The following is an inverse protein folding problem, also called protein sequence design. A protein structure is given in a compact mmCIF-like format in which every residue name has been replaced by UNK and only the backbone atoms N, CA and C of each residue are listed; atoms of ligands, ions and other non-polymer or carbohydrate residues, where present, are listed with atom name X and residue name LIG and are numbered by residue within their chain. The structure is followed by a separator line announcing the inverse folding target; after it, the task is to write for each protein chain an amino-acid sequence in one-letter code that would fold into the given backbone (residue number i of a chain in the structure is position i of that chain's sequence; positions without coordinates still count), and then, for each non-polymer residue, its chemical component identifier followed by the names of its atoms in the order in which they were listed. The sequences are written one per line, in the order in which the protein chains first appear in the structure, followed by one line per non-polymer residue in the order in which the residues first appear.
data_IF_978912477932
#
_entry.id   IF_978912477932
#
_cell.length_a   1.000
_cell.length_b   1.000
_cell.length_c   1.000
_cell.angle_alpha   90.00
_cell.angle_beta   90.00
_cell.angle_gamma   90.00
#
_symmetry.space_group_name_H-M   'P 1'
#
loop_
_entity.id
_entity.type
_entity.pdbx_description
1 polymer ?
#
# COMPACT_ATOMS: atom_id res chain seq x y z
N UNK A 1 -4.83 29.65 24.53
CA UNK A 1 -4.27 28.80 23.13
C UNK A 1 -3.05 28.53 23.79
N UNK A 2 -1.91 29.37 24.41
CA UNK A 2 -1.09 28.38 24.89
C UNK A 2 -1.14 27.76 25.81
N UNK A 3 -2.07 28.13 27.14
CA UNK A 3 -2.81 27.18 28.19
C UNK A 3 -2.89 25.93 27.19
N UNK A 4 -3.56 25.74 26.03
CA UNK A 4 -4.84 24.48 25.36
C UNK A 4 -3.52 24.05 24.92
N UNK A 5 -2.16 24.77 24.25
CA UNK A 5 -1.51 23.57 23.61
C UNK A 5 -0.66 23.28 24.85
N UNK A 6 -0.17 23.70 25.67
CA UNK A 6 0.68 22.93 26.87
C UNK A 6 -0.26 21.99 27.32
N UNK A 7 -1.61 22.11 27.87
CA UNK A 7 -2.10 20.99 28.40
C UNK A 7 -2.42 19.86 27.19
N UNK A 8 -2.60 19.98 26.16
CA UNK A 8 -2.73 18.93 24.94
C UNK A 8 -0.99 17.77 25.17
N UNK A 9 -0.33 18.92 25.43
CA UNK A 9 1.21 18.39 25.00
C UNK A 9 1.75 17.52 26.90
N UNK A 10 0.83 17.85 27.53
CA UNK A 10 1.19 17.38 28.81
C UNK A 10 0.47 15.73 28.91
N UNK A 11 1.39 14.63 28.05
CA UNK A 11 1.18 13.59 28.45
C UNK A 11 1.01 12.47 29.71
N UNK A 12 1.53 13.20 30.76
CA UNK A 12 1.64 12.19 32.45
C UNK A 12 2.04 10.94 32.51
N UNK A 13 2.10 10.23 30.95
CA UNK A 13 2.27 9.36 30.98
C UNK A 13 2.79 8.77 29.61
N UNK A 14 3.91 7.93 29.23
CA UNK A 14 4.20 7.23 27.62
C UNK A 14 3.00 7.46 27.06
N UNK A 15 2.80 7.71 25.52
CA UNK A 15 1.59 7.21 24.78
C UNK A 15 2.25 5.56 24.01
N UNK A 16 1.48 4.98 24.07
CA UNK A 16 1.56 3.46 23.62
C UNK A 16 0.81 3.65 22.34
N UNK A 17 1.51 2.64 21.12
CA UNK A 17 0.88 2.56 19.88
C UNK A 17 -0.81 2.83 20.00
N UNK A 18 -1.58 1.89 20.40
CA UNK A 18 -3.18 1.89 20.60
C UNK A 18 -3.47 3.40 21.00
N UNK A 19 -2.76 4.33 21.70
CA UNK A 19 -3.71 5.10 22.12
C UNK A 19 -3.12 6.71 21.04
N UNK A 20 -1.62 6.24 20.28
CA UNK A 20 -1.25 7.43 18.99
C UNK A 20 -2.37 8.23 18.48
N UNK A 21 -3.56 7.54 18.52
CA UNK A 21 -4.55 7.65 17.12
C UNK A 21 -5.43 9.03 18.27
N UNK A 22 -5.81 8.45 19.47
CA UNK A 22 -6.66 9.38 20.63
C UNK A 22 -5.61 11.25 20.78
N UNK A 23 -4.23 10.36 21.04
CA UNK A 23 -3.38 11.60 21.33
C UNK A 23 -3.28 12.73 19.79
N UNK A 24 -3.08 12.03 19.09
CA UNK A 24 -3.10 13.14 17.54
C UNK A 24 -4.41 13.76 17.27
N UNK A 25 -5.44 12.79 17.47
CA UNK A 25 -6.60 14.02 17.43
C UNK A 25 -7.11 15.24 18.09
N UNK A 26 -6.68 15.20 19.25
CA UNK A 26 -6.62 16.19 20.64
C UNK A 26 -5.41 17.37 20.03
N UNK A 27 -4.40 16.98 19.71
CA UNK A 27 -3.43 17.64 18.85
C UNK A 27 -4.00 18.48 17.41
N UNK A 28 -4.76 17.83 16.80
CA UNK A 28 -5.55 18.11 15.55
C UNK A 28 -7.02 19.19 15.92
N UNK A 29 -7.59 19.36 17.54
CA UNK A 29 -8.41 19.86 17.72
C UNK A 29 -7.62 21.09 18.33
N UNK A 30 -6.63 21.56 18.55
CA UNK A 30 -6.16 22.49 18.88
C UNK A 30 -5.44 23.07 17.78
N UNK A 31 -4.93 22.50 16.79
CA UNK A 31 -4.58 22.92 15.65
C UNK A 31 -6.07 23.27 15.05
N UNK A 32 -6.92 23.07 14.46
CA UNK A 32 -8.02 23.79 14.34
C UNK A 32 -8.54 24.93 14.72
N UNK A 33 -8.22 25.64 15.98
CA UNK A 33 -8.59 26.68 16.99
C UNK A 33 -7.35 27.34 16.09
N UNK A 34 -6.53 27.10 16.43
CA UNK A 34 -5.08 28.31 15.25
C UNK A 34 -5.59 27.81 14.10
N UNK A 35 -6.08 27.56 13.07
CA UNK A 35 -6.37 27.73 11.46
C UNK A 35 -7.46 28.76 11.74
N UNK A 36 -8.15 28.91 13.20
CA UNK A 36 -9.70 29.97 12.98
C UNK A 36 -8.86 31.26 12.99
N UNK A 37 -7.77 31.40 13.92
CA UNK A 37 -6.90 32.80 13.82
C UNK A 37 -6.39 33.26 12.51
N UNK A 38 -6.27 32.14 11.72
CA UNK A 38 -5.71 32.69 9.96
C UNK A 38 -6.88 33.17 9.53
N UNK A 39 -7.61 32.34 9.37
CA UNK A 39 -9.31 32.88 9.35
C UNK A 39 -9.57 34.44 9.44
N UNK A 40 -9.84 34.03 10.60
CA UNK A 40 -9.87 35.92 11.27
C UNK A 40 -9.37 36.61 10.88
N UNK A 41 -8.26 36.22 10.34
CA UNK A 41 -7.21 37.61 9.92
C UNK A 41 -5.82 37.99 11.19
N UNK A 42 -5.68 37.10 11.47
CA UNK A 42 -4.38 36.93 13.16
C UNK A 42 -3.05 35.79 12.44
N UNK A 43 -3.51 36.27 10.94
CA UNK A 43 -1.94 35.10 11.06
C UNK A 43 -0.62 35.32 11.43
N UNK A 44 -0.41 36.08 12.07
CA UNK A 44 1.10 36.71 12.76
C UNK A 44 0.81 36.18 14.04
N UNK A 45 -0.09 36.39 15.04
CA UNK A 45 -0.40 35.06 15.62
C UNK A 45 -0.80 33.80 16.06
N UNK A 46 -1.08 33.30 14.72
CA UNK A 46 -1.02 31.69 14.18
C UNK A 46 0.35 31.54 14.26
N UNK A 47 0.94 32.11 13.51
CA UNK A 47 2.51 31.79 13.20
C UNK A 47 3.16 31.68 14.82
N UNK A 48 3.14 31.93 15.34
CA UNK A 48 3.46 32.36 17.25
C UNK A 48 3.50 30.88 17.57
N UNK A 49 2.20 31.02 16.69
CA UNK A 49 1.50 29.58 18.05
C UNK A 49 1.88 28.08 17.71
N UNK A 50 2.04 28.26 16.09
CA UNK A 50 2.14 26.86 15.10
C UNK A 50 3.54 26.78 15.69
N UNK A 51 4.70 27.56 15.64
CA UNK A 51 6.02 27.40 15.96
C UNK A 51 6.05 27.21 17.14
N UNK A 52 5.54 27.26 18.31
CA UNK A 52 5.56 27.04 19.51
C UNK A 52 5.14 25.59 19.63
N UNK A 53 3.56 25.09 18.76
CA UNK A 53 3.17 23.75 18.64
C UNK A 53 4.02 22.57 18.60
N UNK A 54 4.84 23.05 17.30
CA UNK A 54 5.57 21.70 16.48
C UNK A 54 7.12 22.10 17.36
N UNK A 55 7.77 22.61 18.22
CA UNK A 55 9.06 22.98 19.30
C UNK A 55 8.37 21.93 20.31
N UNK A 56 6.81 21.78 21.24
CA UNK A 56 6.66 21.38 21.90
C UNK A 56 6.12 19.96 21.19
N UNK A 57 5.93 19.26 20.34
CA UNK A 57 5.98 18.10 19.63
C UNK A 57 7.42 17.68 19.28
N UNK A 58 8.23 18.55 18.98
CA UNK A 58 9.34 17.57 19.16
C UNK A 58 10.06 17.12 20.41
N UNK A 59 9.94 18.15 21.73
CA UNK A 59 10.25 17.74 22.69
C UNK A 59 9.22 16.78 23.30
N UNK A 60 8.50 16.39 23.08
CA UNK A 60 6.90 14.81 23.21
C UNK A 60 7.57 14.34 22.64
N UNK A 61 8.20 13.93 21.31
CA UNK A 61 7.96 12.49 19.98
C UNK A 61 9.17 11.53 20.91
N UNK A 62 9.93 11.69 21.70
CA UNK A 62 10.24 10.52 22.57
C UNK A 62 9.29 9.69 23.49
N UNK A 63 8.53 10.38 23.81
CA UNK A 63 7.53 10.06 24.52
C UNK A 63 5.88 9.18 24.46
N UNK A 64 6.23 9.14 22.77
CA UNK A 64 5.28 8.38 21.80
C UNK A 64 5.85 7.41 21.51
N UNK A 65 5.05 6.38 21.27
CA UNK A 65 5.21 5.18 20.05
C UNK A 65 4.39 5.54 18.67
N UNK A 66 5.61 6.10 18.22
CA UNK A 66 4.53 6.40 16.52
C UNK A 66 5.12 5.92 15.50
N UNK A 67 4.88 3.92 15.83
CA UNK A 67 4.86 3.17 14.83
C UNK A 67 3.95 3.25 13.64
N UNK A 68 2.92 3.83 14.00
CA UNK A 68 2.08 3.88 12.98
C UNK A 68 1.98 5.35 12.09
N UNK A 69 2.78 5.56 12.46
CA UNK A 69 2.93 7.30 11.77
C UNK A 69 2.12 8.42 11.84
N UNK A 70 1.07 7.80 12.69
CA UNK A 70 0.12 9.11 12.90
C UNK A 70 0.54 10.60 13.36
N UNK A 71 1.38 10.48 14.45
CA UNK A 71 2.23 11.79 14.73
C UNK A 71 3.05 12.61 13.53
N UNK A 72 3.84 11.52 12.56
CA UNK A 72 4.19 12.20 11.53
C UNK A 72 3.78 12.71 10.48
N UNK A 73 2.45 12.08 10.20
CA UNK A 73 1.61 12.71 9.06
C UNK A 73 0.47 14.12 9.64
N UNK A 74 0.78 14.13 11.02
CA UNK A 74 0.33 15.66 12.05
C UNK A 74 1.27 16.62 11.70
N UNK A 75 2.55 16.11 12.16
CA UNK A 75 3.79 17.23 11.16
C UNK A 75 3.28 17.60 10.27
N UNK A 76 3.19 16.94 9.54
CA UNK A 76 3.47 17.47 7.85
C UNK A 76 2.34 18.31 7.79
N UNK A 77 1.09 17.84 8.16
CA UNK A 77 -0.12 18.92 8.20
C UNK A 77 0.56 20.19 9.30
N UNK A 78 0.96 20.08 10.27
CA UNK A 78 1.15 21.03 10.96
C UNK A 78 2.14 22.10 10.44
N UNK A 79 3.44 21.65 9.73
CA UNK A 79 4.47 22.48 9.33
C UNK A 79 3.72 23.43 7.94
N UNK A 80 3.01 22.44 6.86
CA UNK A 80 1.86 23.02 6.15
C UNK A 80 0.99 24.10 6.46
N UNK A 81 0.22 24.32 7.83
CA UNK A 81 -0.12 25.05 8.16
C UNK A 81 0.15 26.30 8.56
N UNK A 82 1.81 26.27 9.10
CA UNK A 82 2.76 27.24 9.78
C UNK A 82 3.03 27.69 8.43
N UNK A 83 3.72 27.18 7.55
CA UNK A 83 3.78 27.96 6.32
C UNK A 83 3.08 28.71 5.89
N UNK A 84 2.12 27.99 5.62
CA UNK A 84 0.99 29.04 5.09
C UNK A 84 0.77 30.00 6.00
N UNK A 85 0.49 30.19 7.36
CA UNK A 85 0.70 31.38 8.07
C UNK A 85 1.53 32.44 7.72
N UNK A 86 2.71 31.74 7.82
CA UNK A 86 4.03 33.01 7.18
C UNK A 86 3.55 33.30 6.12
N UNK A 87 3.13 32.92 4.76
CA UNK A 87 2.79 33.43 3.68
C UNK A 87 1.55 34.29 3.67
N UNK A 88 0.81 34.41 4.39
CA UNK A 88 -0.77 34.99 4.36
C UNK A 88 -0.16 36.12 5.61
N UNK A 89 0.76 36.36 6.51
CA UNK A 89 1.25 36.99 7.50
C UNK A 89 2.57 38.25 6.63
N UNK A 90 2.67 37.47 5.63
CA UNK A 90 3.76 38.13 4.86
C UNK A 90 4.88 38.48 5.31
N UNK A 91 5.14 37.35 6.21
CA UNK A 91 7.01 37.42 6.66
C UNK A 91 7.82 38.01 5.81
N UNK A 92 9.39 37.76 5.54
CA UNK A 92 10.08 37.88 4.81
C UNK A 92 10.30 36.85 4.20
N UNK A 93 10.45 36.17 3.24
CA UNK A 93 10.83 35.32 2.25
C UNK A 93 11.76 34.33 3.06
N UNK A 94 13.04 35.48 2.74
CA UNK A 94 14.70 34.63 3.14
C UNK A 94 14.49 34.25 4.32
N UNK A 95 14.09 34.85 5.36
CA UNK A 95 13.82 34.67 7.05
C UNK A 95 12.52 33.61 7.04
N UNK A 96 11.81 33.32 6.26
CA UNK A 96 10.70 32.21 5.94
C UNK A 96 11.71 31.13 5.53
N UNK A 97 12.32 30.94 4.32
CA UNK A 97 13.29 30.20 4.08
C UNK A 97 14.82 29.64 4.94
N UNK A 98 15.06 30.36 5.80
CA UNK A 98 15.76 30.26 7.02
C UNK A 98 15.38 29.22 7.97
N UNK A 99 14.24 29.35 8.44
CA UNK A 99 13.35 29.33 9.32
C UNK A 99 13.06 27.64 9.35
N UNK A 100 12.77 27.33 7.63
CA UNK A 100 12.23 25.83 6.85
C UNK A 100 13.84 25.18 7.07
N UNK A 101 14.43 25.66 6.68
CA UNK A 101 15.98 25.41 6.31
C UNK A 101 16.49 24.77 7.97
N UNK A 102 16.00 25.66 9.35
CA UNK A 102 16.44 25.48 10.08
C UNK A 102 15.73 23.97 11.06
N UNK A 103 14.16 24.17 10.80
CA UNK A 103 13.81 22.62 11.17
C UNK A 103 14.64 21.50 10.59
N UNK A 104 14.62 21.89 9.06
CA UNK A 104 15.15 20.29 8.43
C UNK A 104 16.69 20.20 8.93
N UNK A 105 17.48 20.50 9.33
CA UNK A 105 18.77 20.69 10.08
C UNK A 105 18.34 19.97 11.24
N UNK A 106 17.76 20.45 11.80
CA UNK A 106 17.68 20.03 13.33
C UNK A 106 16.44 18.64 13.48
N UNK A 107 15.97 18.25 12.16
CA UNK A 107 15.15 17.42 12.63
C UNK A 107 15.87 15.84 12.79
N UNK A 108 15.78 15.16 13.95
CA UNK A 108 16.34 13.88 13.98
C UNK A 108 15.46 12.84 13.86
N UNK A 109 13.74 13.37 13.73
CA UNK A 109 13.22 11.98 13.68
C UNK A 109 12.49 11.91 12.67
N UNK A 110 12.77 12.65 11.58
CA UNK A 110 12.28 12.78 10.44
C UNK A 110 11.21 13.24 10.00
N UNK A 111 10.50 14.34 10.99
CA UNK A 111 9.07 14.88 10.71
C UNK A 111 9.00 15.91 9.42
N UNK A 112 10.35 16.36 8.93
CA UNK A 112 10.15 17.55 8.08
C UNK A 112 10.19 16.87 6.49
N UNK A 113 9.37 15.51 6.54
CA UNK A 113 9.66 14.60 5.51
C UNK A 113 8.84 15.16 4.59
N UNK A 114 9.51 15.27 3.33
CA UNK A 114 8.88 16.00 2.18
C UNK A 114 8.44 17.53 1.65
N UNK A 115 8.72 18.09 3.34
CA UNK A 115 8.63 19.50 3.36
C UNK A 115 8.62 20.68 2.18
N UNK A 116 9.70 19.96 1.68
CA UNK A 116 10.17 20.57 0.32
C UNK A 116 8.96 20.43 -1.10
N UNK A 117 7.98 19.67 -0.69
CA UNK A 117 6.68 19.58 -1.47
C UNK A 117 5.56 20.98 -0.65
N UNK A 118 5.54 20.83 0.22
CA UNK A 118 4.33 22.14 0.79
C UNK A 118 4.95 23.01 0.61
N UNK A 119 6.70 23.66 0.58
CA UNK A 119 7.15 24.98 0.26
C UNK A 119 6.99 25.55 -1.44
N UNK A 120 7.08 24.06 -2.19
CA UNK A 120 6.42 24.55 -3.74
C UNK A 120 5.24 24.49 -3.61
N UNK A 121 4.74 24.18 -2.80
CA UNK A 121 2.34 24.07 -3.31
C UNK A 121 1.99 25.47 -2.61
N UNK A 122 3.21 25.75 -1.31
CA UNK A 122 2.05 26.85 -0.28
C UNK A 122 2.76 28.26 -0.64
N UNK A 123 3.96 28.38 -0.95
CA UNK A 123 5.12 30.12 -0.72
C UNK A 123 4.58 30.43 -2.20
N UNK A 124 5.41 31.59 -1.95
CA UNK A 124 5.12 32.45 -3.19
C UNK A 124 6.31 32.38 -4.46
N UNK A 125 6.86 32.99 -5.74
CA UNK A 125 7.55 31.96 -6.18
C UNK A 125 9.15 32.89 -5.94
N UNK A 126 9.00 33.57 -5.03
CA UNK A 126 10.53 34.38 -4.66
C UNK A 126 10.72 33.64 -3.75
N UNK A 127 9.99 33.43 -2.52
CA UNK A 127 10.23 31.55 -1.16
C UNK A 127 10.86 30.77 -2.02
N UNK A 128 10.41 30.16 -2.86
CA UNK A 128 10.57 29.05 -3.48
C UNK A 128 11.87 29.15 -4.02
N UNK A 129 11.94 30.44 -4.99
CA UNK A 129 13.44 30.13 -5.88
C UNK A 129 14.72 30.45 -4.76
N UNK A 130 14.74 31.12 -3.49
CA UNK A 130 15.78 31.30 -2.45
C UNK A 130 15.53 29.76 -1.84
N UNK A 131 14.45 29.42 -1.42
CA UNK A 131 14.65 27.78 -1.09
C UNK A 131 15.47 26.61 -1.87
N UNK A 132 14.80 26.80 -3.31
CA UNK A 132 16.13 25.96 -4.48
C UNK A 132 17.32 26.39 -4.35
N UNK A 133 17.51 28.26 -4.21
CA UNK A 133 19.32 28.69 -4.64
C UNK A 133 19.87 28.05 -3.32
N UNK A 134 19.21 28.25 -1.88
CA UNK A 134 20.03 27.68 -0.84
C UNK A 134 19.98 26.14 -1.01
N UNK A 135 19.33 24.94 -1.21
CA UNK A 135 19.16 23.64 -1.39
C UNK A 135 20.36 23.44 -2.31
N UNK A 136 20.21 23.99 -3.70
CA UNK A 136 21.50 24.34 -4.55
C UNK A 136 22.70 24.04 -4.20
N UNK A 137 22.75 25.55 -3.28
CA UNK A 137 24.24 25.25 -3.14
C UNK A 137 24.67 24.72 -2.33
N UNK A 138 24.06 24.03 -1.08
CA UNK A 138 24.27 22.65 -0.28
C UNK A 138 24.43 21.74 -1.15
N UNK A 139 23.69 21.35 -2.20
CA UNK A 139 24.39 20.55 -3.10
C UNK A 139 25.81 20.92 -3.73
N UNK A 140 25.70 21.71 -4.36
CA UNK A 140 26.98 21.99 -4.73
C UNK A 140 28.72 21.81 -4.12
N UNK A 141 28.52 22.18 -3.09
CA UNK A 141 29.01 21.70 -2.11
C UNK A 141 29.76 20.76 -1.68
N UNK A 142 28.40 19.90 -1.27
CA UNK A 142 28.33 18.34 -1.36
C UNK A 142 29.15 17.58 -2.12
N UNK A 143 28.49 18.04 -3.04
CA UNK A 143 28.93 17.28 -4.58
C UNK A 143 30.41 17.90 -5.23
N UNK A 144 30.99 18.83 -5.07
CA UNK A 144 32.32 19.03 -4.99
C UNK A 144 33.43 18.28 -4.42
N UNK A 145 32.88 17.43 -3.76
CA UNK A 145 33.90 16.53 -2.58
C UNK A 145 33.80 15.29 -3.53
N UNK A 146 32.35 14.60 -4.11
CA UNK A 146 32.70 13.49 -4.32
C UNK A 146 33.28 12.97 -6.09
N UNK A 147 33.36 14.29 -6.73
CA UNK A 147 34.29 14.82 -8.14
C UNK A 147 35.61 14.31 -7.90
N UNK A 148 36.11 14.58 -6.83
CA UNK A 148 37.60 14.61 -6.21
C UNK A 148 37.47 13.06 -6.13
N UNK A 149 36.16 12.20 -5.96
CA UNK A 149 36.66 10.71 -5.32
C UNK A 149 36.37 9.89 -6.49
N UNK A 150 35.71 10.43 -7.58
CA UNK A 150 35.66 9.70 -9.10
C UNK A 150 34.57 8.23 -8.53
N UNK A 151 33.79 8.67 -7.60
CA UNK A 151 32.67 7.97 -7.60
C UNK A 151 31.46 8.10 -8.73
N UNK A 152 30.96 7.11 -9.46
CA UNK A 152 30.09 7.19 -10.54
C UNK A 152 28.75 6.52 -10.28
N UNK A 153 28.20 6.42 -9.38
CA UNK A 153 27.10 5.81 -9.47
C UNK A 153 26.14 7.03 -7.90
N UNK A 154 25.13 7.14 -8.48
CA UNK A 154 24.01 7.79 -7.57
C UNK A 154 24.14 7.54 -5.93
N UNK A 155 23.56 6.05 -6.40
CA UNK A 155 23.99 5.16 -4.90
C UNK A 155 24.87 5.03 -3.70
N UNK A 156 26.15 5.39 -4.28
CA UNK A 156 27.63 6.04 -3.50
C UNK A 156 27.46 7.60 -3.05
N UNK A 157 26.73 7.88 -3.47
CA UNK A 157 26.69 9.62 -3.16
C UNK A 157 27.13 9.46 -1.27
N UNK A 158 27.62 9.98 -1.06
CA UNK A 158 27.34 10.77 0.69
C UNK A 158 26.33 11.08 1.28
N UNK A 159 25.63 10.68 2.07
CA UNK A 159 24.07 11.32 2.86
C UNK A 159 23.61 12.66 2.56
N UNK A 160 24.95 13.52 2.55
CA UNK A 160 24.16 14.65 2.38
C UNK A 160 23.88 15.42 0.84
N UNK A 161 24.77 14.47 -0.37
CA UNK A 161 24.57 14.78 -1.79
C UNK A 161 23.15 13.75 -1.72
N UNK A 162 23.09 12.87 -1.55
CA UNK A 162 21.44 11.97 -1.98
C UNK A 162 20.32 12.88 -1.23
N UNK A 163 20.47 13.50 0.07
CA UNK A 163 19.36 14.57 0.34
C UNK A 163 19.48 15.46 -0.22
N UNK A 164 20.27 16.18 -0.80
CA UNK A 164 19.81 17.73 -0.89
C UNK A 164 19.48 17.61 -2.52
N UNK A 165 19.91 16.31 -3.58
CA UNK A 165 19.65 16.00 -4.88
C UNK A 165 18.00 15.43 -4.66
N UNK A 166 17.87 14.84 -3.64
CA UNK A 166 16.22 14.49 -3.94
C UNK A 166 15.52 15.61 -3.49
N UNK A 167 15.60 16.26 -3.00
CA UNK A 167 14.89 17.74 -2.59
C UNK A 167 14.88 18.35 -3.95
N UNK A 168 15.94 19.33 -4.01
CA UNK A 168 16.33 19.53 -5.82
C UNK A 168 15.37 18.40 -6.95
N UNK A 169 15.54 17.37 -6.77
CA UNK A 169 14.20 16.22 -7.58
C UNK A 169 12.87 16.21 -7.35
N UNK A 170 12.19 16.56 -5.94
CA UNK A 170 11.23 16.93 -5.75
C UNK A 170 10.87 18.94 -6.24
N UNK A 171 11.73 19.24 -5.46
CA UNK A 171 11.46 21.03 -6.35
C UNK A 171 11.10 21.49 -7.19
N UNK A 172 12.02 20.11 -8.05
CA UNK A 172 12.30 20.76 -9.90
C UNK A 172 10.73 19.47 -10.46
N UNK A 173 10.50 18.50 -9.93
CA UNK A 173 9.07 18.18 -10.40
C UNK A 173 7.49 18.84 -9.80
N UNK A 174 7.89 18.95 -8.57
CA UNK A 174 6.34 20.14 -8.09
C UNK A 174 6.30 21.47 -8.96
N UNK A 175 7.53 22.34 -8.97
CA UNK A 175 7.54 23.81 -10.05
C UNK A 175 7.44 22.98 -11.44
N UNK A 176 7.05 21.95 -12.06
CA UNK A 176 7.07 21.03 -13.32
C UNK A 176 8.19 21.84 -14.05
N UNK A 177 9.50 22.31 -13.71
CA UNK A 177 10.92 22.21 -14.11
C UNK A 177 11.62 21.24 -14.45
N UNK A 178 11.24 21.00 -16.39
CA UNK A 178 11.57 19.80 -16.61
C UNK A 178 13.17 20.37 -17.04
N UNK A 179 13.86 21.24 -17.47
CA UNK A 179 15.02 21.69 -17.68
C UNK A 179 16.09 21.60 -16.73
N UNK A 180 15.65 22.25 -15.43
CA UNK A 180 16.39 21.97 -14.47
C UNK A 180 16.36 20.62 -13.51
N UNK A 181 15.53 19.62 -13.93
CA UNK A 181 15.18 18.15 -13.71
C UNK A 181 16.90 17.40 -14.39
N UNK A 182 16.54 17.47 -16.15
CA UNK A 182 17.22 17.53 -17.22
C UNK A 182 18.59 17.41 -16.74
N UNK A 183 19.23 18.93 -16.17
CA UNK A 183 20.86 19.26 -16.13
C UNK A 183 21.06 18.88 -14.81
N UNK A 184 20.41 18.00 -13.68
CA UNK A 184 20.48 17.64 -12.33
C UNK A 184 20.64 16.25 -12.92
N UNK A 185 20.12 15.61 -13.73
CA UNK A 185 20.42 14.40 -13.72
C UNK A 185 21.45 14.06 -14.78
N UNK A 186 21.58 14.98 -15.87
CA UNK A 186 23.48 14.70 -16.68
C UNK A 186 24.19 14.56 -15.57
N UNK A 187 24.29 15.74 -15.03
CA UNK A 187 25.37 16.01 -14.13
C UNK A 187 25.65 14.85 -12.77
N UNK A 188 24.34 14.52 -12.45
CA UNK A 188 24.31 13.15 -11.58
C UNK A 188 24.13 11.58 -11.78
N UNK A 189 24.06 11.36 -12.97
CA UNK A 189 23.67 10.28 -13.70
C UNK A 189 21.22 10.18 -13.88
N UNK A 190 21.44 9.49 -14.74
CA UNK A 190 20.19 9.43 -15.00
C UNK A 190 19.41 7.85 -14.42
N UNK A 191 18.47 7.58 -13.63
CA UNK A 191 18.22 6.45 -13.07
C UNK A 191 16.75 6.00 -13.87
N UNK A 192 16.36 4.78 -13.81
CA UNK A 192 14.59 4.58 -14.36
C UNK A 192 13.50 5.02 -13.61
N UNK A 193 13.78 5.19 -12.46
CA UNK A 193 12.83 6.62 -11.04
C UNK A 193 12.99 8.09 -12.12
N UNK A 194 14.14 8.51 -12.65
CA UNK A 194 14.14 9.46 -13.26
C UNK A 194 13.67 9.65 -14.47
N UNK A 195 13.62 8.93 -15.06
CA UNK A 195 13.23 8.89 -16.29
C UNK A 195 11.73 8.67 -16.36
N UNK A 196 10.75 7.80 -15.25
CA UNK A 196 9.45 8.13 -14.94
C UNK A 196 9.09 9.11 -14.74
N UNK A 197 10.13 10.18 -13.74
CA UNK A 197 9.34 11.45 -13.64
C UNK A 197 9.48 12.44 -14.50
N UNK A 198 10.64 12.69 -15.45
CA UNK A 198 11.28 13.54 -16.52
C UNK A 198 9.38 13.02 -17.68
N UNK A 199 9.42 11.60 -18.31
CA UNK A 199 8.12 11.53 -18.53
C UNK A 199 6.67 11.46 -17.85
N UNK A 200 6.72 12.11 -16.92
CA UNK A 200 5.35 12.29 -16.01
C UNK A 200 5.04 13.91 -16.71
N UNK A 201 6.23 14.67 -15.96
CA UNK A 201 6.36 16.34 -16.94
C UNK A 201 6.63 16.13 -17.68
N UNK A 202 7.05 15.58 -19.30
CA UNK A 202 6.67 15.78 -20.41
C UNK A 202 4.99 15.67 -21.08
N UNK A 203 4.14 14.45 -20.21
CA UNK A 203 2.77 14.21 -20.11
C UNK A 203 2.00 15.24 -19.69
N UNK A 204 2.22 15.66 -18.53
CA UNK A 204 1.39 17.14 -18.12
C UNK A 204 1.74 17.92 -19.15
N UNK A 205 2.82 18.26 -19.53
CA UNK A 205 2.82 19.32 -21.03
C UNK A 205 2.04 18.38 -22.69
N UNK A 206 1.38 17.53 -22.58
CA UNK A 206 1.16 17.05 -23.83
C UNK A 206 1.90 16.60 -24.80
N UNK A 207 3.17 16.63 -24.13
CA UNK A 207 4.48 15.98 -25.27
C UNK A 207 4.66 14.68 -24.83
N UNK A 208 3.61 14.19 -25.79
CA UNK A 208 3.30 12.37 -25.19
C UNK A 208 4.62 11.67 -26.41
N UNK A 209 5.18 11.57 -27.16
CA UNK A 209 6.03 11.50 -27.68
C UNK A 209 7.80 11.52 -26.88
N UNK A 210 7.88 12.46 -26.64
CA UNK A 210 8.74 13.48 -25.80
C UNK A 210 8.66 12.08 -24.14
N UNK A 211 7.63 12.11 -23.89
CA UNK A 211 7.49 11.03 -22.27
C UNK A 211 7.94 9.69 -23.25
N UNK A 212 7.33 8.90 -24.25
CA UNK A 212 7.45 8.08 -24.56
C UNK A 212 8.92 7.43 -24.49
N UNK A 213 10.10 8.23 -25.60
CA UNK A 213 10.75 8.03 -25.42
C UNK A 213 11.68 7.73 -24.13
N UNK A 214 11.29 8.81 -23.00
CA UNK A 214 11.97 8.89 -21.62
C UNK A 214 11.46 7.40 -21.25
N UNK A 215 10.45 7.10 -20.95
CA UNK A 215 9.83 5.80 -20.23
C UNK A 215 10.62 4.91 -21.46
N UNK A 216 10.96 4.52 -22.79
CA UNK A 216 11.82 3.53 -23.25
C UNK A 216 13.04 3.68 -22.93
N UNK A 217 13.78 4.70 -22.65
CA UNK A 217 14.98 4.71 -21.91
C UNK A 217 14.99 4.23 -20.41
N UNK A 218 14.30 4.50 -19.83
CA UNK A 218 14.33 3.86 -17.97
C UNK A 218 14.03 2.59 -18.37
N UNK A 219 13.05 1.73 -19.39
CA UNK A 219 12.95 0.21 -19.25
C UNK A 219 14.43 -0.31 -19.58
N UNK A 220 14.90 0.48 -20.44
CA UNK A 220 16.09 -0.38 -21.81
C UNK A 220 17.40 0.11 -20.39
N UNK A 221 17.01 0.82 -19.22
CA UNK A 221 18.43 1.02 -17.81
C UNK A 221 18.12 0.21 -17.02
N UNK A 222 16.70 -0.38 -16.78
CA UNK A 222 16.21 -1.34 -15.96
C UNK A 222 16.96 -2.25 -16.20
N UNK A 223 16.93 -2.99 -17.25
CA UNK A 223 16.98 -3.97 -18.02
C UNK A 223 18.24 -4.42 -17.74
N UNK A 224 19.29 -3.29 -17.67
CA UNK A 224 20.54 -3.18 -17.93
C UNK A 224 21.77 -3.27 -16.29
N UNK A 225 20.78 -2.86 -15.42
CA UNK A 225 20.91 -2.25 -14.34
C UNK A 225 20.34 -3.51 -12.99
N UNK A 226 20.79 -3.71 -12.06
CA UNK A 226 20.43 -4.25 -10.97
C UNK A 226 19.41 -3.34 -9.99
N UNK A 227 18.06 -2.57 -10.46
CA UNK A 227 17.49 -1.96 -9.80
C UNK A 227 16.14 -2.22 -8.84
N UNK A 228 16.37 -3.47 -8.79
CA UNK A 228 15.17 -4.36 -8.05
C UNK A 228 13.51 -4.19 -9.04
N UNK A 229 12.77 -4.65 -8.91
CA UNK A 229 11.65 -5.15 -9.66
C UNK A 229 10.15 -3.82 -9.36
N UNK A 230 10.56 -3.00 -8.73
CA UNK A 230 9.26 -2.16 -8.55
C UNK A 230 9.35 -1.12 -9.38
N UNK A 231 10.72 -0.60 -9.79
CA UNK A 231 10.23 -0.06 -11.29
C UNK A 231 9.55 0.12 -12.30
N UNK A 232 9.34 -1.42 -12.61
CA UNK A 232 9.00 -1.63 -14.13
C UNK A 232 7.65 -1.90 -14.00
N UNK A 233 7.13 -1.69 -13.08
CA UNK A 233 5.44 -1.43 -13.03
C UNK A 233 5.10 -0.24 -13.43
N UNK A 234 6.01 0.84 -12.54
CA UNK A 234 5.17 2.31 -12.89
C UNK A 234 5.49 2.82 -14.58
N UNK A 235 6.87 2.22 -15.34
CA UNK A 235 7.45 2.59 -16.42
C UNK A 235 6.41 1.69 -17.58
N UNK A 236 6.28 0.66 -17.02
CA UNK A 236 5.28 -0.49 -17.98
C UNK A 236 3.91 0.22 -18.40
N UNK A 237 2.88 0.73 -17.35
CA UNK A 237 1.93 0.98 -17.08
C UNK A 237 1.75 2.81 -17.63
N UNK A 238 2.60 3.20 -17.16
CA UNK A 238 3.31 4.69 -18.42
C UNK A 238 2.92 4.60 -19.69
N UNK A 239 3.83 3.83 -20.07
CA UNK A 239 4.13 3.17 -21.26
C UNK A 239 2.60 3.05 -22.27
N UNK A 240 1.73 2.24 -21.76
CA UNK A 240 0.52 1.71 -21.94
C UNK A 240 -0.38 2.89 -22.55
N UNK A 241 -0.17 3.88 -21.59
CA UNK A 241 -1.15 4.88 -21.29
C UNK A 241 -0.72 5.94 -22.38
N UNK A 242 0.46 6.21 -22.57
CA UNK A 242 1.11 7.08 -23.32
C UNK A 242 0.93 6.41 -25.12
N UNK A 243 1.22 5.25 -25.49
CA UNK A 243 0.67 4.68 -26.62
C UNK A 243 -0.32 5.02 -26.81
N UNK A 244 -1.71 4.61 -25.88
CA UNK A 244 -2.82 4.89 -25.81
C UNK A 244 -3.31 6.57 -26.27
N UNK A 245 -2.69 7.47 -25.58
CA UNK A 245 -2.50 8.53 -26.09
C UNK A 245 -1.87 9.12 -27.61
N UNK A 246 -1.29 8.26 -28.03
CA UNK A 246 -0.41 8.62 -29.21
C UNK A 246 -1.33 7.96 -30.32
N UNK A 247 -2.60 7.51 -30.18
CA UNK A 247 -3.52 6.62 -30.86
C UNK A 247 -3.29 5.15 -31.44
N UNK A 248 -1.45 4.45 -30.98
CA UNK A 248 -0.63 3.76 -31.50
C UNK A 248 -1.52 2.60 -30.19
N UNK A 249 -2.76 2.04 -30.77
CA UNK A 249 -3.82 1.17 -29.69
C UNK A 249 -3.04 -0.22 -29.93
N UNK A 250 -3.07 -0.60 -31.11
CA UNK A 250 -2.26 -1.88 -31.12
C UNK A 250 -0.81 -2.45 -30.35
N UNK A 251 0.25 -1.22 -30.62
CA UNK A 251 1.14 -1.13 -29.71
C UNK A 251 1.11 -1.32 -27.91
N UNK A 252 -0.51 -0.79 -28.05
CA UNK A 252 -0.54 -0.65 -26.20
C UNK A 252 -1.14 -2.40 -26.07
N UNK A 253 -1.76 -2.85 -27.01
CA UNK A 253 -2.71 -3.88 -27.13
C UNK A 253 -1.25 -5.28 -26.85
N UNK A 254 -0.30 -5.20 -27.49
CA UNK A 254 0.39 -6.48 -27.98
C UNK A 254 0.99 -5.98 -26.29
N UNK A 255 1.66 -4.59 -25.82
CA UNK A 255 2.48 -4.67 -24.61
C UNK A 255 1.12 -4.92 -23.36
N UNK A 256 0.15 -5.02 -23.46
CA UNK A 256 -0.67 -5.45 -22.63
C UNK A 256 -0.89 -6.72 -22.39
N UNK A 257 -0.32 -7.24 -23.20
CA UNK A 257 -0.38 -8.77 -24.04
C UNK A 257 0.42 -9.75 -23.21
N UNK A 258 1.61 -9.16 -23.22
CA UNK A 258 3.02 -9.32 -22.99
C UNK A 258 3.02 -9.85 -21.47
N UNK A 259 2.65 -8.29 -20.64
CA UNK A 259 1.97 -8.08 -19.26
C UNK A 259 1.47 -9.00 -18.88
N UNK A 260 0.16 -9.51 -18.96
CA UNK A 260 -0.72 -10.34 -19.01
C UNK A 260 -0.27 -11.43 -19.30
N UNK A 261 0.53 -12.12 -19.93
CA UNK A 261 1.20 -13.69 -19.86
C UNK A 261 1.94 -13.69 -19.17
N UNK A 262 2.53 -12.64 -18.65
CA UNK A 262 3.65 -13.00 -17.56
C UNK A 262 3.41 -12.37 -16.10
N UNK A 263 2.19 -12.15 -15.87
CA UNK A 263 1.44 -12.47 -14.47
C UNK A 263 -0.41 -11.61 -14.70
N UNK A 264 -0.97 -13.12 -15.15
CA UNK A 264 -2.48 -13.03 -15.00
C UNK A 264 -2.82 -13.00 -14.21
N UNK A 265 -3.69 -11.95 -13.82
CA UNK A 265 -4.08 -11.19 -12.85
C UNK A 265 -5.81 -10.62 -13.13
N UNK A 266 -6.59 -10.02 -12.33
CA UNK A 266 -7.94 -9.49 -12.56
C UNK A 266 -7.59 -8.14 -13.05
N UNK A 267 -6.59 -7.67 -12.68
CA UNK A 267 -6.11 -6.04 -12.56
C UNK A 267 -5.43 -6.02 -14.85
N UNK A 268 -4.54 -7.10 -14.81
CA UNK A 268 -3.62 -7.23 -16.23
C UNK A 268 -4.89 -7.83 -17.29
N UNK A 269 -6.04 -8.63 -16.92
CA UNK A 269 -7.05 -8.85 -17.42
C UNK A 269 -7.78 -7.83 -17.88
N UNK A 270 -8.68 -6.61 -17.00
CA UNK A 270 -9.05 -5.48 -17.27
C UNK A 270 -8.53 -4.89 -18.14
N UNK A 271 -7.19 -4.29 -18.18
CA UNK A 271 -6.27 -3.53 -18.55
C UNK A 271 -6.45 -3.98 -20.32
N UNK A 272 -5.96 -5.19 -20.27
CA UNK A 272 -5.96 -6.02 -21.72
C UNK A 272 -7.31 -5.77 -22.48
N UNK A 273 -8.32 -5.68 -21.53
CA UNK A 273 -9.83 -5.83 -22.18
C UNK A 273 -10.31 -5.02 -22.71
N UNK A 274 -9.73 -3.63 -21.78
CA UNK A 274 -10.40 -1.99 -22.36
C UNK A 274 -9.17 -1.45 -23.52
N UNK A 275 -8.52 -2.60 -24.06
CA UNK A 275 -7.77 -2.18 -25.48
C UNK A 275 -8.19 -2.54 -26.90
N UNK A 276 -8.83 -4.06 -26.24
CA UNK A 276 -9.49 -4.80 -27.64
C UNK A 276 -10.97 -4.27 -27.95
N UNK A 277 -10.73 -4.15 -29.65
CA UNK A 277 -11.52 -3.55 -30.53
C UNK A 277 -13.26 -4.78 -29.80
N UNK A 278 -14.12 -4.08 -29.80
CA UNK A 278 -15.84 -4.69 -29.36
C UNK A 278 -15.73 -5.90 -30.33
N UNK A 279 -15.40 -5.85 -31.09
CA UNK A 279 -15.32 -7.40 -32.25
C UNK A 279 -14.70 -8.25 -32.02
N UNK A 280 -13.55 -8.23 -31.01
CA UNK A 280 -12.60 -9.34 -30.94
C UNK A 280 -12.33 -9.51 -29.43
N UNK A 281 -13.28 -8.29 -28.44
CA UNK A 281 -13.45 -9.07 -27.36
C UNK A 281 -13.48 -10.79 -27.19
N UNK A 282 -14.72 -11.51 -27.74
CA UNK A 282 -14.76 -12.88 -27.68
C UNK A 282 -13.48 -14.04 -27.76
N UNK A 283 -12.99 -13.19 -28.63
CA UNK A 283 -11.72 -14.39 -29.28
C UNK A 283 -10.42 -13.63 -27.94
N UNK A 284 -10.39 -12.54 -27.53
CA UNK A 284 -9.03 -11.95 -26.69
C UNK A 284 -9.84 -12.52 -25.36
N UNK A 285 -10.75 -12.81 -24.94
CA UNK A 285 -11.66 -13.63 -23.76
C UNK A 285 -11.02 -14.91 -23.66
N UNK A 286 -11.12 -15.56 -24.45
CA UNK A 286 -11.23 -17.36 -24.44
C UNK A 286 -9.74 -17.16 -24.73
N UNK A 287 -8.86 -16.70 -25.29
CA UNK A 287 -6.91 -16.54 -25.70
C UNK A 287 -6.80 -16.60 -23.98
N UNK A 288 -7.14 -15.07 -23.61
CA UNK A 288 -6.68 -14.82 -21.74
C UNK A 288 -7.36 -15.80 -21.15
N UNK A 289 -8.43 -16.54 -21.29
CA UNK A 289 -8.66 -17.85 -20.15
C UNK A 289 -7.83 -18.48 -20.49
N UNK A 290 -7.41 -19.20 -21.38
CA UNK A 290 -6.68 -20.06 -21.70
C UNK A 290 -5.50 -19.89 -21.68
N UNK A 291 -4.79 -18.62 -21.66
CA UNK A 291 -3.07 -18.23 -20.95
C UNK A 291 -3.16 -18.45 -20.00
N UNK A 292 -3.97 -18.38 -18.72
CA UNK A 292 -4.31 -17.78 -17.18
C UNK A 292 -4.06 -19.50 -17.00
N UNK A 293 -5.09 -19.82 -17.12
CA UNK A 293 -5.34 -21.80 -17.06
C UNK A 293 -3.78 -22.35 -17.10
N UNK A 294 -3.20 -21.96 -17.66
CA UNK A 294 -1.80 -22.69 -18.13
C UNK A 294 -0.58 -21.89 -17.40
N UNK A 295 -0.81 -21.33 -16.65
CA UNK A 295 0.05 -20.43 -15.98
C UNK A 295 0.14 -19.82 -14.12
N UNK A 296 -0.79 -19.30 -13.54
CA UNK A 296 -1.55 -19.48 -12.47
C UNK A 296 -2.48 -19.53 -12.09
N UNK A 297 -3.27 -20.31 -10.97
CA UNK A 297 -4.35 -20.88 -10.78
C UNK A 297 -4.92 -19.76 -10.04
N UNK A 298 -4.05 -18.90 -9.07
CA UNK A 298 -5.12 -17.83 -8.44
C UNK A 298 -5.59 -16.69 -10.01
N UNK A 299 -4.64 -16.31 -10.53
CA UNK A 299 -4.98 -15.38 -11.67
C UNK A 299 -6.48 -16.07 -12.77
N UNK A 300 -6.12 -17.69 -12.94
CA UNK A 300 -7.08 -18.09 -13.50
C UNK A 300 -8.63 -18.05 -12.63
N UNK A 301 -8.62 -18.47 -11.40
CA UNK A 301 -9.79 -18.31 -10.63
C UNK A 301 -10.68 -16.84 -10.64
N UNK A 302 -9.80 -15.92 -10.22
CA UNK A 302 -9.88 -14.16 -10.32
C UNK A 302 -10.74 -13.67 -11.50
N UNK A 303 -10.13 -14.45 -12.56
CA UNK A 303 -10.90 -14.26 -14.47
C UNK A 303 -12.18 -14.89 -14.22
N UNK A 304 -12.25 -16.22 -13.97
CA UNK A 304 -13.60 -16.75 -13.93
C UNK A 304 -14.22 -16.16 -13.05
N UNK A 305 -14.13 -15.78 -11.83
CA UNK A 305 -15.01 -15.28 -10.99
C UNK A 305 -15.51 -13.79 -11.25
N UNK A 306 -14.53 -13.49 -11.85
CA UNK A 306 -15.01 -11.74 -12.33
C UNK A 306 -15.89 -11.71 -13.76
N UNK A 307 -15.32 -12.68 -14.74
CA UNK A 307 -16.14 -13.09 -16.34
C UNK A 307 -17.31 -13.86 -16.03
N UNK A 308 -17.73 -14.58 -14.61
CA UNK A 308 -18.68 -15.49 -14.12
C UNK A 308 -18.65 -16.43 -14.81
N UNK A 309 -16.97 -17.42 -15.99
CA UNK A 309 -16.77 -18.35 -16.51
C UNK A 309 -17.20 -19.71 -15.49
N UNK A 310 -18.06 -19.94 -14.52
CA UNK A 310 -18.30 -20.73 -14.12
C UNK A 310 -18.00 -22.43 -14.01
N UNK A 311 -18.82 -22.92 -15.37
CA UNK A 311 -18.40 -23.64 -16.25
C UNK A 311 -17.20 -24.12 -15.98
N UNK A 312 -16.07 -23.36 -16.70
CA UNK A 312 -14.61 -23.47 -17.22
C UNK A 312 -14.19 -23.64 -15.62
N UNK A 313 -14.23 -23.00 -14.66
CA UNK A 313 -13.82 -23.12 -12.94
C UNK A 313 -14.27 -24.04 -12.74
N UNK A 314 -15.10 -25.07 -12.67
CA UNK A 314 -15.94 -26.27 -11.89
C UNK A 314 -15.08 -27.05 -12.99
N UNK A 315 -14.66 -27.17 -13.91
CA UNK A 315 -14.13 -28.32 -14.88
C UNK A 315 -12.53 -28.36 -14.22
N UNK A 316 -12.06 -27.11 -14.15
CA UNK A 316 -10.40 -27.20 -13.96
C UNK A 316 -10.38 -27.31 -12.49
N UNK A 317 -10.69 -27.12 -11.70
CA UNK A 317 -11.13 -27.32 -9.84
C UNK A 317 -10.97 -28.84 -9.90
N UNK A 318 -11.57 -29.49 -10.89
CA UNK A 318 -12.20 -30.74 -10.79
C UNK A 318 -10.99 -31.72 -10.67
N UNK A 319 -10.23 -31.22 -12.00
CA UNK A 319 -8.56 -32.16 -12.30
C UNK A 319 -7.50 -31.39 -11.71
N UNK A 320 -7.37 -30.45 -10.81
CA UNK A 320 -6.35 -30.28 -9.80
C UNK A 320 -6.39 -30.62 -8.35
N UNK A 321 -4.86 -31.05 -7.79
CA UNK A 321 -4.89 -31.70 -6.53
C UNK A 321 -5.21 -30.45 -5.85
N UNK A 322 -5.93 -31.21 -4.37
CA UNK A 322 -6.08 -30.33 -3.37
C UNK A 322 -5.14 -29.74 -2.80
N UNK A 323 -4.15 -29.96 -2.78
CA UNK A 323 -2.87 -29.20 -1.78
C UNK A 323 -2.96 -28.54 -3.32
N UNK A 324 -2.86 -27.75 -4.14
CA UNK A 324 -2.49 -26.80 -5.02
C UNK A 324 -3.47 -25.93 -4.43
N UNK A 325 -4.93 -25.69 -4.11
CA UNK A 325 -6.24 -25.35 -3.80
C UNK A 325 -5.78 -25.26 -2.32
N UNK A 326 -5.11 -25.95 -1.65
CA UNK A 326 -4.87 -25.43 0.12
C UNK A 326 -3.52 -24.15 0.22
N UNK A 327 -2.54 -24.05 -0.79
CA UNK A 327 -1.76 -23.11 -0.40
C UNK A 327 -2.31 -21.66 -1.35
N UNK A 328 -3.38 -21.76 -1.81
CA UNK A 328 -4.12 -20.46 -2.10
C UNK A 328 -4.57 -19.61 -1.11
N UNK A 329 -4.47 -18.07 -1.58
CA UNK A 329 -5.08 -17.07 -0.67
C UNK A 329 -6.24 -17.58 -0.55
N UNK A 330 -7.59 -17.25 0.71
CA UNK A 330 -8.49 -17.29 0.65
C UNK A 330 -9.63 -15.73 0.15
N UNK A 331 -8.84 -14.75 -0.27
CA UNK A 331 -8.88 -14.00 -0.75
C UNK A 331 -9.17 -14.13 -2.41
N UNK A 332 -9.13 -15.09 -3.14
CA UNK A 332 -9.02 -15.76 -4.58
C UNK A 332 -9.76 -17.05 -4.44
N UNK A 333 -10.34 -17.73 -3.16
CA UNK A 333 -10.83 -18.69 -3.27
C UNK A 333 -12.27 -18.88 -2.65
N UNK A 334 -12.35 -17.77 -1.44
CA UNK A 334 -13.82 -17.73 -0.97
C UNK A 334 -15.01 -17.38 -2.08
N UNK A 335 -14.46 -16.50 -3.00
CA UNK A 335 -15.62 -15.97 -3.73
C UNK A 335 -15.86 -16.78 -4.87
N UNK A 336 -14.60 -17.83 -5.43
CA UNK A 336 -15.09 -18.89 -6.24
C UNK A 336 -15.97 -19.72 -5.49
N UNK A 337 -15.33 -20.41 -4.28
CA UNK A 337 -16.38 -20.89 -3.45
C UNK A 337 -18.05 -21.25 -3.38
N UNK A 338 -18.32 -19.79 -3.42
CA UNK A 338 -19.35 -18.64 -3.23
C UNK A 338 -20.23 -19.31 -4.82
N UNK A 339 -19.51 -18.59 -5.31
CA UNK A 339 -19.92 -18.85 -6.63
C UNK A 339 -20.46 -19.90 -7.82
N UNK A 340 -19.07 -21.03 -7.13
CA UNK A 340 -19.66 -22.36 -7.37
C UNK A 340 -21.09 -22.70 -6.62
N UNK A 341 -21.22 -22.79 -5.52
CA UNK A 341 -21.43 -23.31 -4.84
C UNK A 341 -23.21 -23.39 -5.34
N UNK A 342 -24.31 -22.61 -6.10
CA UNK A 342 -25.32 -22.91 -6.78
C UNK A 342 -25.23 -23.98 -7.88
N UNK A 343 -24.44 -23.89 -8.90
CA UNK A 343 -24.55 -24.91 -10.10
C UNK A 343 -23.86 -25.98 -10.13
N UNK A 344 -22.50 -25.58 -9.33
CA UNK A 344 -21.25 -26.77 -9.44
C UNK A 344 -20.63 -26.83 -7.97
N UNK A 345 -21.53 -27.57 -7.20
CA UNK A 345 -21.55 -27.88 -5.55
C UNK A 345 -20.36 -28.74 -5.40
N UNK A 346 -19.76 -29.82 -6.46
CA UNK A 346 -18.57 -30.59 -6.04
C UNK A 346 -17.17 -29.50 -6.05
N UNK A 347 -16.80 -28.72 -7.39
CA UNK A 347 -16.02 -28.01 -6.87
C UNK A 347 -16.10 -26.99 -6.12
N UNK A 348 -16.98 -26.82 -5.52
CA UNK A 348 -17.12 -25.72 -4.54
C UNK A 348 -17.00 -26.09 -2.99
N UNK A 349 -17.19 -27.06 -3.15
CA UNK A 349 -16.98 -28.26 -1.85
C UNK A 349 -15.78 -28.73 -1.74
N UNK A 350 -14.76 -28.79 -2.70
CA UNK A 350 -13.70 -29.05 -2.84
C UNK A 350 -12.61 -27.84 -2.45
N UNK A 351 -13.34 -26.68 -3.01
CA UNK A 351 -12.98 -25.24 -2.68
C UNK A 351 -12.69 -25.04 -0.91
N UNK A 352 -14.14 -25.58 -0.34
CA UNK A 352 -14.34 -25.42 1.15
C UNK A 352 -13.08 -26.37 1.97
N UNK A 353 -13.34 -27.63 1.28
CA UNK A 353 -12.49 -28.52 1.99
C UNK A 353 -10.31 -27.93 2.21
N UNK A 354 -10.30 -26.84 0.81
CA UNK A 354 -9.25 -26.97 0.52
C UNK A 354 -8.88 -25.35 1.59
N UNK A 355 -9.49 -24.49 1.63
CA UNK A 355 -9.67 -23.48 2.18
C UNK A 355 -9.86 -24.29 4.48
N UNK A 356 -10.32 -24.40 4.36
CA UNK A 356 -10.47 -25.67 5.55
C UNK A 356 -9.02 -26.30 5.99
N UNK A 357 -8.39 -27.45 5.27
CA UNK A 357 -7.54 -27.59 5.22
C UNK A 357 -6.14 -26.61 5.59
N UNK A 358 -6.20 -25.73 5.04
CA UNK A 358 -5.31 -24.19 4.59
C UNK A 358 -5.27 -23.53 6.01
N UNK A 359 -6.32 -23.79 6.49
CA UNK A 359 -6.58 -23.30 8.20
C UNK A 359 -5.60 -24.11 9.35
N UNK A 360 -6.22 -25.34 9.46
CA UNK A 360 -5.61 -25.98 9.85
C UNK A 360 -3.94 -26.26 10.21
N UNK A 361 -3.61 -26.85 8.73
CA UNK A 361 -1.87 -26.80 8.55
C UNK A 361 -1.13 -25.80 9.35
N UNK A 362 -1.71 -24.45 9.14
CA UNK A 362 -1.03 -23.33 9.52
C UNK A 362 -0.90 -23.13 11.53
N UNK A 363 -1.95 -24.07 11.89
CA UNK A 363 -1.75 -24.21 13.29
C UNK A 363 -2.41 -23.10 14.24
N UNK A 364 -2.80 -21.84 13.70
CA UNK A 364 -3.44 -21.03 14.45
C UNK A 364 -4.43 -21.11 15.14
N UNK A 365 -4.77 -21.53 16.24
CA UNK A 365 -6.29 -21.57 16.95
C UNK A 365 -7.26 -21.09 16.61
N UNK A 366 -7.26 -19.54 16.80
CA UNK A 366 -7.82 -17.96 16.88
C UNK A 366 -8.51 -18.42 15.39
N UNK A 367 -8.40 -19.06 14.64
CA UNK A 367 -8.49 -18.87 13.01
C UNK A 367 -9.82 -20.39 13.37
N UNK A 368 -9.16 -21.31 13.67
CA UNK A 368 -10.16 -22.63 13.68
C UNK A 368 -12.20 -22.65 13.45
N UNK A 369 -12.65 -21.63 14.25
CA UNK A 369 -13.96 -21.25 13.74
C UNK A 369 -14.13 -21.41 12.53
N UNK A 370 -13.23 -20.99 11.61
CA UNK A 370 -13.55 -20.35 10.01
C UNK A 370 -13.26 -21.75 9.43
N UNK A 371 -12.19 -22.50 10.12
CA UNK A 371 -11.61 -23.89 9.40
C UNK A 371 -13.15 -24.73 9.09
N UNK A 372 -13.87 -24.89 10.63
CA UNK A 372 -15.31 -25.47 10.83
C UNK A 372 -16.58 -25.26 10.34
N UNK A 373 -16.55 -23.98 10.23
CA UNK A 373 -17.46 -23.42 9.33
C UNK A 373 -16.90 -23.52 7.33
N UNK A 374 -15.96 -24.21 6.91
CA UNK A 374 -15.51 -23.90 5.42
C UNK A 374 -15.79 -25.87 5.36
N UNK A 375 -15.60 -26.48 6.54
CA UNK A 375 -15.50 -27.54 6.86
C UNK A 375 -17.18 -28.42 6.57
N UNK A 376 -18.43 -27.39 7.13
CA UNK A 376 -19.43 -27.79 7.61
C UNK A 376 -19.99 -27.53 5.94
N UNK A 377 -19.29 -26.55 5.26
CA UNK A 377 -20.26 -26.10 4.22
C UNK A 377 -19.35 -26.94 3.02
N UNK A 378 -18.77 -27.76 2.79
CA UNK A 378 -18.24 -28.84 2.15
C UNK A 378 -18.92 -30.28 2.32
N UNK A 379 -18.98 -30.44 4.05
CA UNK A 379 -20.23 -31.45 4.18
C UNK A 379 -21.31 -31.68 3.30
N UNK A 380 -22.13 -30.40 4.00
CA UNK A 380 -24.05 -30.45 3.15
C UNK A 380 -23.46 -30.26 1.39
N UNK A 381 -22.48 -29.62 1.09
CA UNK A 381 -22.77 -30.00 -0.57
C UNK A 381 -21.91 -31.25 -1.46
N UNK A 382 -21.01 -32.29 -0.28
CA UNK A 382 -20.41 -33.48 -0.44
C UNK A 382 -21.85 -34.41 -0.45
N UNK A 383 -22.68 -34.17 0.60
CA UNK A 383 -24.03 -34.72 0.48
C UNK A 383 -25.25 -34.67 -0.44
N UNK A 384 -25.26 -33.70 -0.80
CA UNK A 384 -26.38 -32.46 -1.77
C UNK A 384 -25.51 -33.28 -3.53
N UNK A 385 -24.40 -33.48 -3.14
CA UNK A 385 -23.86 -34.65 -4.41
C UNK A 385 -23.89 -36.22 -4.98
N UNK A 386 -24.43 -36.38 -3.43
CA UNK A 386 -24.39 -38.12 -3.11
C UNK A 386 -22.92 -38.48 -3.74
N UNK A 387 -22.05 -37.84 -3.02
CA UNK A 387 -20.76 -37.85 -2.68
C UNK A 387 -19.77 -37.86 -1.73
N UNK A 388 -20.36 -38.65 -0.58
CA UNK A 388 -20.11 -39.41 0.62
C UNK A 388 -18.79 -39.47 1.08
N UNK A 389 -18.30 -40.25 0.46
CA UNK A 389 -16.49 -40.83 0.48
C UNK A 389 -16.03 -40.15 0.32
N UNK A 390 -15.94 -38.76 -0.79
CA UNK A 390 -14.89 -37.96 -0.76
C UNK A 390 -15.02 -37.14 0.86
N UNK A 391 -16.33 -37.27 1.67
CA UNK A 391 -16.40 -36.41 2.83
C UNK A 391 -15.40 -37.32 3.80
N UNK A 392 -15.54 -38.90 3.45
CA UNK A 392 -15.15 -39.76 4.42
C UNK A 392 -13.29 -39.77 4.26
N UNK A 393 -13.45 -39.78 3.01
CA UNK A 393 -12.01 -39.57 2.81
C UNK A 393 -11.00 -38.53 3.07
N UNK A 394 -11.83 -36.88 3.59
CA UNK A 394 -11.27 -35.79 3.59
C UNK A 394 -11.31 -36.42 5.23
N UNK A 395 -12.26 -36.56 6.04
CA UNK A 395 -12.58 -36.84 8.04
C UNK A 395 -11.37 -37.50 8.10
N UNK A 396 -10.91 -38.16 7.39
CA UNK A 396 -9.86 -39.70 7.39
C UNK A 396 -8.41 -38.83 7.89
N UNK A 397 -8.16 -38.15 6.74
CA UNK A 397 -7.30 -36.87 6.24
C UNK A 397 -7.30 -36.21 7.89
N UNK A 398 -7.75 -35.63 7.80
CA UNK A 398 -8.18 -34.22 9.61
C UNK A 398 -7.77 -35.32 10.59
N UNK A 399 -8.50 -36.90 10.26
CA UNK A 399 -8.01 -37.15 11.89
C UNK A 399 -6.79 -37.85 12.09
N UNK A 400 -6.28 -38.47 10.95
CA UNK A 400 -4.31 -38.86 10.62
C UNK A 400 -3.57 -37.71 10.89
N UNK A 401 -3.92 -36.10 10.24
CA UNK A 401 -3.02 -35.56 9.86
C UNK A 401 -3.01 -34.60 11.29
N UNK A 402 -4.09 -34.60 11.78
CA UNK A 402 -4.63 -33.53 13.06
C UNK A 402 -4.98 -33.38 14.23
N UNK A 403 -5.28 -35.25 14.07
CA UNK A 403 -5.62 -35.95 15.61
C UNK A 403 -5.24 -34.77 17.46
N UNK A 404 -4.07 -34.54 17.28
CA UNK A 404 -3.50 -33.74 18.34
C UNK A 404 -4.26 -32.26 18.43
N UNK A 405 -4.47 -31.38 17.52
CA UNK A 405 -5.42 -30.28 17.59
C UNK A 405 -6.30 -30.71 18.37
N UNK A 406 -6.31 -30.34 19.79
CA UNK A 406 -7.67 -30.71 20.81
C UNK A 406 -8.57 -29.32 20.80
N UNK A 407 -7.85 -28.42 20.57
CA UNK A 407 -8.60 -27.29 20.20
C UNK A 407 -9.55 -26.68 18.95
N UNK A 408 -9.40 -28.18 17.97
CA UNK A 408 -10.25 -27.74 16.94
C UNK A 408 -10.84 -29.09 16.95
N UNK A 409 -10.27 -30.81 17.39
CA UNK A 409 -10.71 -31.95 16.62
C UNK A 409 -12.12 -32.73 17.40
N UNK A 410 -12.33 -31.82 18.51
CA UNK A 410 -13.59 -32.23 18.98
C UNK A 410 -15.02 -31.22 18.58
N UNK A 411 -14.97 -30.24 18.26
CA UNK A 411 -15.55 -29.52 17.24
C UNK A 411 -15.58 -29.71 15.80
N UNK A 412 -14.95 -30.41 15.12
CA UNK A 412 -14.62 -31.01 13.78
C UNK A 412 -15.67 -32.92 13.77
N UNK A 413 -15.15 -33.59 14.84
CA UNK A 413 -16.44 -34.35 15.29
C UNK A 413 -17.57 -34.22 15.56
N UNK A 414 -18.40 -33.04 15.65
CA UNK A 414 -19.23 -32.46 15.94
C UNK A 414 -20.16 -32.05 14.54
N UNK A 415 -19.22 -31.90 13.52
CA UNK A 415 -19.66 -31.98 11.61
C UNK A 415 -19.78 -33.22 11.46
N UNK A 416 -18.91 -33.97 11.89
CA UNK A 416 -18.81 -35.63 11.20
C UNK A 416 -20.14 -36.47 11.69
N UNK A 417 -19.98 -36.02 13.30
CA UNK A 417 -21.61 -36.88 13.51
C UNK A 417 -22.79 -35.68 13.66
N UNK A 418 -22.97 -34.92 12.21
CA UNK A 418 -23.97 -34.04 12.11
C UNK A 418 -24.74 -33.69 13.68
N UNK A 419 -24.23 -33.24 14.72
CA UNK A 419 -25.02 -32.73 15.74
C UNK A 419 -24.97 -30.94 15.56
N UNK A 420 -26.35 -30.65 16.05
CA UNK A 420 -26.83 -29.33 15.72
C UNK A 420 -25.40 -28.21 16.22
N UNK A 421 -25.53 -27.04 16.05
CA UNK A 421 -24.38 -26.15 16.40
C UNK A 421 -24.47 -25.75 17.66
N UNK A 422 -24.39 -26.00 18.88
CA UNK A 422 -24.09 -24.50 19.95
C UNK A 422 -23.60 -23.78 19.36
N UNK A 423 -24.60 -22.20 19.41
CA UNK A 423 -23.84 -21.07 18.98
C UNK A 423 -22.33 -21.00 20.32
N UNK A 424 -21.23 -20.51 19.83
CA UNK A 424 -20.15 -20.13 20.54
C UNK A 424 -20.72 -19.41 21.84
N UNK A 425 -20.40 -19.56 23.04
CA UNK A 425 -20.56 -18.21 23.60
C UNK A 425 -20.29 -17.21 23.56
N UNK A 426 -20.55 -16.01 23.68
CA UNK A 426 -20.10 -15.03 23.70
C UNK A 426 -18.72 -14.24 24.67
N UNK A 427 -17.87 -13.43 23.99
CA UNK A 427 -16.73 -12.96 24.45
C UNK A 427 -17.08 -13.21 25.98
N UNK A 428 -18.11 -11.97 25.91
CA UNK A 428 -18.31 -11.82 27.65
C UNK A 428 -18.91 -12.71 28.24
N UNK A 429 -19.67 -13.72 27.64
CA UNK A 429 -20.07 -14.84 28.46
C UNK A 429 -18.62 -15.94 28.70
N UNK A 430 -17.92 -15.63 28.49
CA UNK A 430 -16.26 -16.67 28.20
C UNK A 430 -15.48 -15.90 29.42
N UNK A 431 -15.53 -15.08 29.28
CA UNK A 431 -14.42 -14.04 29.95
C UNK A 431 -15.43 -14.13 31.57
N UNK A 432 -16.47 -13.62 31.89
CA UNK A 432 -17.46 -14.31 33.11
C UNK A 432 -17.50 -15.55 33.85
N UNK A 433 -17.26 -16.74 33.21
CA UNK A 433 -16.80 -18.03 33.49
C UNK A 433 -15.54 -18.25 33.64
N UNK A 434 -13.98 -17.64 33.05
CA UNK A 434 -12.90 -17.29 33.30
C UNK A 434 -12.93 -16.82 34.67
N UNK A 435 -13.65 -15.26 35.30
CA UNK A 435 -13.39 -14.75 36.14
C UNK A 435 -14.22 -15.20 37.17
N UNK A 436 -15.30 -16.29 37.22
CA UNK A 436 -15.74 -17.02 38.56
C UNK A 436 -15.01 -18.38 38.56
N UNK A 437 -14.18 -18.76 37.72
CA UNK A 437 -13.36 -19.81 37.59
C UNK A 437 -12.21 -19.15 39.04
N UNK A 438 -12.03 -17.99 38.84
CA UNK A 438 -10.45 -17.19 39.01
C UNK A 438 -10.88 -16.94 40.99
N UNK A 439 -12.03 -16.86 41.22
CA UNK A 439 -12.59 -16.06 42.20
C UNK A 439 -13.09 -17.22 43.38
N UNK A 440 -12.79 -18.14 43.11
CA UNK A 440 -13.58 -19.53 43.56
C UNK A 440 -12.07 -20.54 44.06
N UNK A 441 -11.32 -19.03 44.93
CA UNK A 441 -10.12 -20.42 46.05
C UNK A 441 -11.03 -20.55 46.94
N UNK A 442 -11.15 -22.00 47.62
CA UNK A 442 -11.26 -22.23 49.11
C UNK A 442 -10.23 -21.65 49.84
N UNK A 443 -10.42 -20.91 51.23
CA UNK A 443 -9.96 -20.62 51.98
C UNK A 443 -9.30 -21.48 52.94
#
# INVERSE_FOLDING_TARGET
MVWALESALDLGEFVSYNRSWDFVRDLEDVKHKIDALVKDGEAERAVSLYKLFLSGCYEKADEIDDSGGNLGMFFEDLFCAWIAARQKAKYNPAETVQNILRWMDNDDYGFCFEIERTVVKVLNKESVKLFEAAIKSRFEKAFSTVLQKKSKRASEYPWEVRKNLSILKVIYVESKNTNAYLALCEKTGTTPTDCEKIANLYKVKRKYQDALSWVEKGLKLEKKGNWGNQSSFGLTGLKQDLLNKLGRREDALDLAWVEFKKYPSNFSYETLMKLVNKKDVKHWHQKALGKAQNTTLSGFIDICVKTKEWDKLSDHISSIDNEQLEKLSHFATEKAAKGLAKKHGLAAAKIYSAMGMRIIIKGKSKYYQYALEHFRHACKLYEKAGRDQLWIDLVDRVRGDHSRKYSFIGYFEEIVDRRPQKKPESFETRALKRWKKQTTYPD
#
